data_IF_064135480690
#
_entry.id   IF_064135480690
#
_cell.length_a   1.000
_cell.length_b   1.000
_cell.length_c   1.000
_cell.angle_alpha   90.00
_cell.angle_beta   90.00
_cell.angle_gamma   90.00
#
_symmetry.space_group_name_H-M   'P 1'
#
loop_
_entity.id
_entity.type
_entity.pdbx_description
1 polymer ?
#
# COMPACT_ATOMS: atom_id res chain seq x y z
N UNK A 1 -13.36 -1.87 -18.68
CA UNK A 1 -12.77 -0.86 -19.14
C UNK A 1 -12.39 -0.06 -17.56
N UNK A 2 -10.73 0.38 -17.68
CA UNK A 2 -10.17 0.97 -16.65
C UNK A 2 -10.63 1.94 -16.33
N UNK A 3 -10.66 2.71 -14.87
CA UNK A 3 -10.13 3.84 -14.55
C UNK A 3 -10.08 5.16 -15.74
N UNK A 4 -9.82 6.42 -14.91
CA UNK A 4 -9.65 7.40 -15.77
C UNK A 4 -8.31 7.47 -16.44
N UNK A 5 -7.21 6.72 -15.99
CA UNK A 5 -6.18 6.41 -16.19
C UNK A 5 -6.36 4.43 -16.61
N UNK A 6 -5.15 4.20 -17.90
CA UNK A 6 -5.09 2.29 -18.24
C UNK A 6 -4.67 2.15 -16.57
N UNK A 7 -4.49 0.37 -16.47
CA UNK A 7 -4.24 0.06 -15.64
C UNK A 7 -2.31 0.27 -15.16
N UNK A 8 -1.80 0.04 -16.60
CA UNK A 8 -0.70 0.56 -16.23
C UNK A 8 -0.09 1.97 -16.16
N UNK A 9 -0.55 3.04 -16.46
CA UNK A 9 -0.58 4.41 -15.72
C UNK A 9 -0.70 4.22 -14.76
N UNK A 10 -1.77 3.53 -14.26
CA UNK A 10 -2.67 3.77 -13.07
C UNK A 10 -1.50 3.23 -11.78
N UNK A 11 -1.57 1.89 -12.31
CA UNK A 11 0.26 1.28 -11.10
C UNK A 11 1.48 1.87 -11.13
N UNK A 12 1.69 2.34 -12.51
CA UNK A 12 3.35 3.62 -12.22
C UNK A 12 2.80 4.70 -11.70
N UNK A 13 1.89 5.27 -11.66
CA UNK A 13 1.38 6.73 -10.54
C UNK A 13 1.70 5.75 -9.13
N UNK A 14 0.79 4.68 -9.03
CA UNK A 14 0.56 4.45 -7.80
C UNK A 14 2.15 4.37 -6.95
N UNK A 15 2.42 3.27 -7.86
CA UNK A 15 4.21 2.97 -7.45
C UNK A 15 5.24 4.33 -7.49
N UNK A 16 4.87 5.20 -8.45
CA UNK A 16 5.81 6.75 -7.83
C UNK A 16 5.18 7.53 -6.53
N UNK A 17 3.87 7.28 -6.48
CA UNK A 17 3.76 7.88 -5.27
C UNK A 17 3.66 6.77 -3.53
N UNK A 18 4.43 5.42 -3.72
CA UNK A 18 5.07 4.65 -2.60
C UNK A 18 3.52 4.52 -2.40
N UNK A 19 2.39 3.97 -3.09
CA UNK A 19 1.49 3.00 -2.51
C UNK A 19 0.59 4.29 -2.24
N UNK A 20 1.15 6.06 -1.84
CA UNK A 20 -0.02 6.55 -1.30
C UNK A 20 -1.44 6.78 -1.71
N UNK A 21 -1.20 7.41 -3.07
CA UNK A 21 -2.23 6.90 -4.09
C UNK A 21 -2.65 5.90 -4.50
N UNK A 22 -4.16 5.60 -4.82
CA UNK A 22 -4.71 4.28 -5.60
C UNK A 22 -4.99 4.86 -7.07
N UNK A 23 -4.34 5.31 -8.20
CA UNK A 23 -4.81 6.00 -9.23
C UNK A 23 -5.88 5.29 -10.32
N UNK A 24 -5.88 3.46 -9.94
CA UNK A 24 -6.38 2.28 -10.39
C UNK A 24 -8.37 2.81 -9.83
N UNK A 25 -8.31 3.42 -8.87
CA UNK A 25 -9.52 4.06 -7.99
C UNK A 25 -10.03 5.35 -8.29
N UNK A 26 -9.58 6.33 -9.18
CA UNK A 26 -9.88 7.40 -9.11
C UNK A 26 -10.74 7.30 -10.11
N UNK A 27 -10.96 6.27 -11.20
CA UNK A 27 -11.98 6.69 -12.13
C UNK A 27 -13.33 5.72 -11.98
N UNK A 28 -13.38 4.72 -11.21
CA UNK A 28 -14.36 3.82 -10.32
C UNK A 28 -15.12 4.40 -9.90
N UNK A 29 -15.02 5.47 -9.56
CA UNK A 29 -16.12 6.68 -8.23
C UNK A 29 -16.93 7.26 -9.58
N UNK A 30 -16.61 7.63 -10.65
CA UNK A 30 -17.55 8.17 -11.67
C UNK A 30 -18.40 7.04 -12.22
N UNK A 31 -17.90 6.19 -11.86
CA UNK A 31 -18.49 4.75 -13.54
C UNK A 31 -19.40 3.72 -12.40
N UNK A 32 -19.36 3.60 -11.21
CA UNK A 32 -19.96 2.16 -11.05
C UNK A 32 -21.57 2.57 -11.09
N UNK A 33 -22.21 2.30 -12.06
CA UNK A 33 -23.79 2.84 -12.33
C UNK A 33 -24.94 1.50 -11.84
N UNK A 34 -24.31 1.11 -11.44
CA UNK A 34 -25.61 -0.46 -10.84
C UNK A 34 -25.72 -0.73 -9.54
N UNK A 35 -25.55 -0.03 -8.50
CA UNK A 35 -25.72 -0.24 -6.98
C UNK A 35 -26.57 1.07 -6.16
N UNK A 36 -27.72 1.05 -5.92
CA UNK A 36 -28.00 2.03 -4.60
C UNK A 36 -26.90 2.76 -4.02
N UNK A 37 -26.91 3.97 -4.54
CA UNK A 37 -26.19 4.78 -4.05
C UNK A 37 -26.43 5.33 -2.61
N UNK A 38 -25.24 4.64 -1.49
CA UNK A 38 -25.44 5.46 -0.33
C UNK A 38 -25.43 6.63 -0.17
N UNK A 39 -26.35 7.55 0.80
CA UNK A 39 -26.10 9.09 0.76
C UNK A 39 -24.55 9.75 0.70
N UNK A 40 -23.85 8.71 1.22
CA UNK A 40 -22.30 9.12 1.35
C UNK A 40 -21.96 9.39 0.01
N UNK A 41 -21.98 8.00 -0.45
CA UNK A 41 -21.81 8.17 -2.30
C UNK A 41 -22.18 9.63 -3.01
N UNK A 42 -23.50 9.92 -2.93
CA UNK A 42 -24.12 10.73 -3.72
C UNK A 42 -23.58 11.69 -3.50
N UNK A 43 -23.00 12.57 -1.93
CA UNK A 43 -22.50 13.31 -1.97
C UNK A 43 -20.75 13.73 -2.18
N UNK A 44 -20.51 12.52 -2.48
CA UNK A 44 -19.14 12.84 -2.89
C UNK A 44 -18.99 12.84 -4.46
N UNK A 45 -19.77 12.29 -5.34
CA UNK A 45 -20.39 12.30 -6.89
C UNK A 45 -20.62 13.67 -7.05
N UNK A 46 -21.70 14.22 -6.21
CA UNK A 46 -22.02 15.49 -6.50
C UNK A 46 -21.28 15.93 -6.24
N UNK A 47 -20.13 16.49 -5.06
CA UNK A 47 -19.40 17.52 -4.87
C UNK A 47 -17.84 17.60 -6.02
N UNK A 48 -17.96 16.47 -6.60
CA UNK A 48 -17.04 15.81 -7.89
C UNK A 48 -17.69 16.99 -8.67
N UNK A 49 -18.78 16.52 -9.35
CA UNK A 49 -19.71 17.03 -10.39
C UNK A 49 -19.24 19.13 -10.11
N UNK A 50 -19.99 19.05 -9.07
CA UNK A 50 -19.70 20.76 -9.00
C UNK A 50 -18.68 21.40 -8.50
N UNK A 51 -17.80 20.61 -8.42
CA UNK A 51 -16.23 21.56 -8.13
C UNK A 51 -15.82 21.43 -9.90
N UNK A 52 -15.96 20.30 -10.58
CA UNK A 52 -15.93 20.41 -12.15
C UNK A 52 -16.48 20.97 -12.94
N UNK A 53 -17.71 21.41 -12.40
CA UNK A 53 -18.74 22.56 -13.15
C UNK A 53 -18.37 23.86 -13.04
N UNK A 54 -17.42 24.47 -11.23
CA UNK A 54 -17.09 25.29 -11.33
C UNK A 54 -15.56 25.55 -11.53
N UNK A 55 -14.55 24.74 -12.13
CA UNK A 55 -13.45 24.68 -12.66
C UNK A 55 -13.70 25.28 -14.00
N UNK A 56 -14.73 24.60 -14.76
CA UNK A 56 -14.93 24.73 -15.92
C UNK A 56 -15.77 26.00 -16.27
N UNK A 57 -16.52 26.65 -15.43
CA UNK A 57 -16.68 28.21 -15.43
C UNK A 57 -15.76 29.20 -15.01
N UNK A 58 -14.40 28.77 -13.86
CA UNK A 58 -13.49 29.84 -13.74
C UNK A 58 -12.51 29.85 -15.21
N UNK A 59 -11.99 28.43 -15.61
CA UNK A 59 -11.48 28.13 -16.82
C UNK A 59 -11.88 29.15 -18.13
N UNK A 60 -13.67 29.36 -17.90
CA UNK A 60 -14.02 29.64 -19.25
C UNK A 60 -13.95 31.30 -18.84
N UNK A 61 -13.79 31.97 -17.64
CA UNK A 61 -13.75 32.74 -17.42
C UNK A 61 -12.16 33.46 -17.59
N UNK A 62 -11.45 32.83 -17.22
CA UNK A 62 -9.85 33.20 -17.21
C UNK A 62 -9.64 33.24 -18.29
N UNK A 63 -10.34 32.58 -19.34
CA UNK A 63 -9.53 32.69 -20.80
C UNK A 63 -9.71 33.76 -21.83
N UNK A 64 -8.95 34.97 -21.59
CA UNK A 64 -8.77 36.32 -22.02
C UNK A 64 -8.59 35.90 -23.54
N UNK A 65 -8.92 35.34 -24.42
CA UNK A 65 -8.97 35.11 -25.70
C UNK A 65 -10.33 34.94 -26.61
N UNK A 66 -10.73 35.61 -27.67
CA UNK A 66 -11.58 35.76 -28.78
C UNK A 66 -11.91 34.38 -29.16
N UNK A 67 -10.75 33.84 -29.64
CA UNK A 67 -10.81 32.03 -29.88
C UNK A 67 -11.44 31.28 -28.78
N UNK A 68 -12.22 30.76 -29.12
CA UNK A 68 -13.42 29.69 -29.19
C UNK A 68 -12.34 28.25 -28.80
N UNK A 69 -11.09 28.29 -29.95
CA UNK A 69 -10.37 27.18 -28.99
C UNK A 69 -9.50 27.40 -27.34
N UNK A 70 -9.09 28.43 -27.79
CA UNK A 70 -8.27 28.44 -26.49
C UNK A 70 -8.94 28.97 -25.22
N UNK A 71 -10.58 29.07 -25.49
CA UNK A 71 -11.73 29.26 -24.16
C UNK A 71 -11.72 27.84 -24.22
N UNK A 72 -12.44 26.97 -24.45
CA UNK A 72 -12.54 25.17 -24.65
C UNK A 72 -11.26 24.60 -23.60
N UNK A 73 -9.72 25.41 -24.27
CA UNK A 73 -8.58 24.73 -23.37
C UNK A 73 -8.67 24.70 -22.12
N UNK A 74 -9.22 26.16 -22.43
CA UNK A 74 -8.92 26.23 -20.66
C UNK A 74 -10.01 25.98 -20.03
N UNK A 75 -11.02 25.69 -20.26
CA UNK A 75 -12.32 25.56 -19.41
C UNK A 75 -11.85 23.87 -19.30
N UNK A 76 -11.06 23.42 -20.23
CA UNK A 76 -11.11 21.76 -19.85
C UNK A 76 -9.99 21.46 -18.62
N UNK A 77 -9.01 22.17 -19.17
CA UNK A 77 -7.94 22.63 -17.85
C UNK A 77 -8.63 22.75 -16.02
N UNK A 78 -9.91 23.87 -16.37
CA UNK A 78 -9.62 24.50 -15.41
C UNK A 78 -10.77 23.14 -14.74
N UNK A 79 -11.71 22.45 -15.66
CA UNK A 79 -12.53 21.37 -15.29
C UNK A 79 -11.67 19.90 -14.72
N UNK A 80 -10.35 19.71 -15.05
CA UNK A 80 -9.57 18.87 -14.69
C UNK A 80 -9.05 19.24 -13.43
N UNK A 81 -8.51 20.65 -13.36
CA UNK A 81 -8.31 20.75 -12.27
C UNK A 81 -9.31 20.64 -11.00
N UNK A 82 -10.38 21.07 -11.45
CA UNK A 82 -11.61 21.04 -10.34
C UNK A 82 -11.98 19.39 -10.21
N UNK A 83 -11.37 18.47 -10.69
CA UNK A 83 -11.73 17.21 -10.63
C UNK A 83 -10.91 16.63 -9.96
N UNK A 84 -9.51 17.12 -10.42
CA UNK A 84 -8.31 16.72 -8.88
C UNK A 84 -8.62 16.95 -7.97
N UNK A 85 -9.08 18.41 -7.55
CA UNK A 85 -9.46 18.92 -6.57
C UNK A 85 -9.85 18.14 -5.36
N UNK A 86 -11.45 17.95 -6.37
CA UNK A 86 -12.68 16.83 -5.28
C UNK A 86 -12.10 15.78 -5.26
N UNK A 87 -10.96 15.08 -6.12
CA UNK A 87 -10.73 13.73 -5.84
C UNK A 87 -9.60 14.02 -4.84
N UNK A 88 -8.88 14.98 -4.31
CA UNK A 88 -8.12 14.96 -3.29
C UNK A 88 -8.73 14.84 -1.71
N UNK A 89 -9.97 15.77 -2.22
CA UNK A 89 -10.89 15.62 -1.04
C UNK A 89 -11.23 14.27 -0.32
N UNK A 90 -11.68 13.62 -1.67
CA UNK A 90 -12.57 12.20 -0.82
C UNK A 90 -11.44 10.80 -0.71
N UNK A 91 -9.80 11.38 -1.45
CA UNK A 91 -9.08 10.34 -1.78
C UNK A 91 -8.38 10.71 0.00
N UNK A 92 -7.98 12.01 0.50
CA UNK A 92 -7.31 12.64 1.85
C UNK A 92 -7.54 11.46 2.60
N UNK A 93 -8.74 11.19 3.17
CA UNK A 93 -8.80 9.91 4.07
C UNK A 93 -8.28 9.01 4.17
N UNK A 94 -7.93 8.36 3.01
CA UNK A 94 -7.64 7.19 2.41
C UNK A 94 -5.95 7.28 2.53
N UNK A 95 -5.49 8.05 2.14
CA UNK A 95 -3.94 8.86 1.90
C UNK A 95 -3.67 8.89 3.54
N UNK A 96 -4.53 9.47 4.53
CA UNK A 96 -4.03 9.50 5.78
C UNK A 96 -3.90 8.30 6.87
N UNK A 97 -5.22 7.70 6.18
CA UNK A 97 -5.24 6.33 6.74
C UNK A 97 -3.90 5.54 6.42
N UNK A 98 -3.38 5.28 4.93
CA UNK A 98 -1.92 4.82 4.44
C UNK A 98 -0.82 5.62 4.98
N UNK A 99 -0.76 6.75 5.23
CA UNK A 99 0.81 7.36 5.59
C UNK A 99 0.18 7.15 7.66
N UNK A 100 -0.66 7.08 8.13
CA UNK A 100 -0.62 6.30 9.23
C UNK A 100 -0.12 5.06 9.41
N UNK A 101 -0.40 3.98 8.76
CA UNK A 101 0.36 2.64 8.51
C UNK A 101 1.44 2.59 7.81
N UNK A 102 2.26 3.89 7.15
CA UNK A 102 3.43 3.93 6.84
C UNK A 102 3.69 3.99 7.92
N UNK A 103 3.19 5.53 8.95
CA UNK A 103 4.19 5.86 10.68
C UNK A 103 4.39 4.06 11.33
N UNK A 104 3.16 3.58 11.36
CA UNK A 104 3.17 1.94 11.70
C UNK A 104 4.64 1.65 11.86
N UNK A 105 4.31 0.90 9.98
CA UNK A 105 5.46 0.51 9.87
C UNK A 105 6.94 1.18 10.12
N UNK A 106 7.05 2.37 10.38
CA UNK A 106 8.35 2.35 10.52
C UNK A 106 9.05 2.91 12.02
N UNK A 107 7.80 2.71 12.88
CA UNK A 107 7.91 2.20 14.65
C UNK A 107 8.22 1.01 14.45
N UNK A 108 7.97 0.41 13.47
CA UNK A 108 8.08 -1.21 14.01
C UNK A 108 9.21 -1.46 13.45
N UNK A 109 10.28 -0.82 12.54
CA UNK A 109 11.68 -1.03 12.03
C UNK A 109 12.43 -0.47 12.96
N UNK A 110 11.86 0.95 13.23
CA UNK A 110 12.67 1.05 15.05
C UNK A 110 13.01 0.08 15.65
N UNK A 111 11.38 -0.48 16.28
CA UNK A 111 11.82 -1.61 16.85
C UNK A 111 13.37 -2.39 17.31
N UNK A 112 12.59 -3.14 15.69
CA UNK A 112 13.77 -4.20 15.31
C UNK A 112 14.91 -3.69 15.29
N UNK A 113 15.23 -2.28 14.73
CA UNK A 113 16.39 -1.85 14.19
C UNK A 113 17.04 -1.90 16.02
N UNK A 114 16.38 -1.29 16.89
CA UNK A 114 17.51 -0.86 18.58
C UNK A 114 17.45 -2.12 18.99
N UNK A 115 16.40 -3.64 18.69
CA UNK A 115 16.24 -4.91 19.08
C UNK A 115 17.71 -5.42 18.51
N UNK A 116 18.02 -5.05 17.10
CA UNK A 116 19.39 -5.73 16.59
C UNK A 116 20.49 -5.08 17.12
N UNK A 117 20.54 -3.54 17.53
CA UNK A 117 21.54 -2.91 18.28
C UNK A 117 21.95 -4.24 19.64
N UNK A 118 21.03 -3.91 20.30
CA UNK A 118 20.74 -5.19 22.06
C UNK A 118 21.48 -6.28 21.79
N UNK A 119 20.80 -6.89 20.42
CA UNK A 119 21.36 -8.20 20.00
C UNK A 119 23.28 -7.65 19.46
N UNK A 120 23.43 -6.94 19.35
CA UNK A 120 24.72 -6.39 18.60
C UNK A 120 25.80 -6.47 20.15
N UNK A 121 25.23 -5.39 20.86
CA UNK A 121 26.04 -5.41 21.76
C UNK A 121 26.46 -6.56 22.88
N UNK A 122 25.87 -8.15 22.27
CA UNK A 122 26.34 -8.97 23.03
C UNK A 122 27.62 -9.78 22.84
N UNK A 123 27.97 -9.82 24.21
CA UNK A 123 29.71 -10.51 24.29
C UNK A 123 30.36 -11.46 23.33
N UNK A 124 28.89 -12.35 22.97
CA UNK A 124 29.37 -13.93 22.31
C UNK A 124 29.32 -13.82 21.07
N UNK A 125 30.11 -14.54 20.42
CA UNK A 125 30.17 -14.95 18.32
C UNK A 125 30.06 -14.08 17.77
N UNK A 126 30.64 -13.41 17.79
CA UNK A 126 30.30 -11.69 16.47
C UNK A 126 29.69 -12.20 15.17
N UNK A 127 30.71 -13.41 14.94
CA UNK A 127 30.13 -13.75 13.62
C UNK A 127 28.76 -14.23 13.16
N UNK A 128 28.05 -15.41 14.08
CA UNK A 128 27.12 -15.58 14.53
C UNK A 128 25.55 -15.02 14.30
N UNK A 129 26.26 -13.43 15.16
CA UNK A 129 25.63 -12.75 15.58
C UNK A 129 25.11 -11.40 14.50
N UNK A 130 26.28 -11.15 13.69
CA UNK A 130 26.24 -10.20 12.19
C UNK A 130 25.54 -11.20 11.06
N UNK A 131 25.50 -12.91 11.19
CA UNK A 131 24.83 -13.64 10.25
C UNK A 131 22.87 -13.17 10.79
N UNK A 132 22.91 -13.53 11.72
CA UNK A 132 21.37 -13.36 12.46
C UNK A 132 20.86 -11.95 12.01
N UNK A 133 21.51 -10.71 12.27
CA UNK A 133 21.62 -9.23 11.62
C UNK A 133 21.00 -9.08 10.57
N UNK A 134 22.40 -10.30 9.67
CA UNK A 134 21.89 -10.00 8.12
C UNK A 134 20.54 -10.16 7.43
N UNK A 135 20.81 -11.72 8.11
CA UNK A 135 19.60 -12.51 7.49
C UNK A 135 18.05 -11.56 8.15
N UNK A 136 17.92 -10.96 9.50
CA UNK A 136 16.59 -10.25 10.02
C UNK A 136 16.34 -8.78 8.81
N UNK A 137 17.72 -8.06 9.16
CA UNK A 137 17.64 -7.24 7.76
C UNK A 137 17.11 -7.22 6.36
N UNK A 138 18.12 -8.14 5.84
CA UNK A 138 17.03 -8.91 4.67
C UNK A 138 15.64 -9.11 4.98
N UNK A 139 15.03 -9.94 5.80
CA UNK A 139 13.59 -10.23 5.94
C UNK A 139 12.80 -8.60 5.84
N UNK A 140 13.30 -7.55 6.54
CA UNK A 140 12.58 -6.36 6.77
C UNK A 140 12.40 -5.98 5.27
N UNK A 141 14.03 -5.85 4.75
CA UNK A 141 13.85 -5.01 3.52
C UNK A 141 12.88 -5.63 2.24
N UNK A 142 12.52 -7.16 2.52
CA UNK A 142 11.78 -7.75 1.72
C UNK A 142 10.20 -7.80 1.79
N UNK A 143 10.43 -7.53 3.52
CA UNK A 143 8.63 -7.29 3.39
C UNK A 143 8.36 -5.20 2.76
N UNK A 144 9.07 -4.64 2.93
CA UNK A 144 8.97 -3.17 2.73
C UNK A 144 8.98 -2.91 1.15
N UNK A 145 9.88 -4.37 0.73
CA UNK A 145 9.60 -3.93 -0.99
C UNK A 145 8.07 -5.05 -1.88
N UNK A 146 7.79 -5.70 -0.72
CA UNK A 146 6.81 -6.03 -1.05
C UNK A 146 5.76 -4.97 -1.90
N UNK A 147 4.78 -6.04 -2.62
CA UNK A 147 3.69 -5.02 -3.44
C UNK A 147 2.87 -6.21 -3.69
N UNK A 148 1.34 -5.71 -3.43
CA UNK A 148 0.36 -6.66 -4.03
C UNK A 148 -0.47 -6.19 -4.84
N UNK A 149 -0.10 -5.43 -5.77
CA UNK A 149 -0.51 -4.92 -6.88
C UNK A 149 -1.12 -6.14 -8.06
N UNK A 150 -2.21 -6.08 -8.60
CA UNK A 150 -2.59 -6.75 -9.90
C UNK A 150 -3.27 -6.06 -10.70
N UNK A 151 -3.59 -6.82 -11.87
CA UNK A 151 -3.38 -6.45 -13.00
C UNK A 151 -4.96 -5.22 -12.91
N UNK A 152 -5.70 -5.15 -12.26
CA UNK A 152 -6.93 -4.39 -12.10
C UNK A 152 -6.83 -3.37 -10.92
N UNK A 153 -5.72 -3.70 -9.89
CA UNK A 153 -6.26 -2.16 -9.09
C UNK A 153 -4.45 -2.61 -7.91
N UNK A 154 -4.12 -1.18 -7.70
CA UNK A 154 -2.50 -1.38 -6.91
C UNK A 154 -2.75 -1.85 -6.13
N UNK A 155 -4.17 -2.08 -5.02
CA UNK A 155 -4.27 -2.80 -3.71
C UNK A 155 -3.52 -1.82 -2.50
N UNK A 156 -2.96 -0.65 -2.73
CA UNK A 156 -2.00 -0.06 -1.80
C UNK A 156 -2.75 -0.19 -0.11
N UNK A 157 -4.10 0.15 -0.19
CA UNK A 157 -4.04 -0.40 1.70
C UNK A 157 -3.79 -1.73 1.80
N UNK A 158 -3.94 -3.17 0.91
CA UNK A 158 -3.85 -3.79 1.23
C UNK A 158 -2.09 -4.50 1.34
N UNK A 159 -1.17 -3.78 0.71
CA UNK A 159 -0.06 -3.46 0.91
C UNK A 159 0.84 -2.69 2.44
N UNK A 160 -0.34 -1.88 2.27
CA UNK A 160 0.16 -1.46 3.44
C UNK A 160 0.09 -2.12 5.17
N UNK A 161 -0.87 -2.27 5.13
CA UNK A 161 -1.72 -3.03 6.12
C UNK A 161 -0.94 -4.74 6.28
N UNK A 162 -0.44 -5.26 4.88
CA UNK A 162 0.28 -6.80 5.73
C UNK A 162 1.84 -6.10 5.86
N UNK A 163 2.05 -5.00 5.27
CA UNK A 163 3.57 -4.42 5.77
C UNK A 163 3.20 -4.74 7.44
N UNK A 164 2.79 -3.80 7.70
CA UNK A 164 2.60 -3.43 9.18
C UNK A 164 2.11 -4.72 10.10
N UNK A 165 1.33 -5.53 9.73
CA UNK A 165 1.46 -7.44 10.28
C UNK A 165 2.80 -7.71 10.10
N UNK A 166 3.07 -7.88 9.39
CA UNK A 166 4.81 -8.63 9.20
C UNK A 166 5.87 -7.57 9.92
N UNK A 167 5.88 -6.81 9.80
CA UNK A 167 6.82 -5.89 10.39
C UNK A 167 6.75 -5.61 12.16
N UNK A 168 5.05 -6.27 12.58
CA UNK A 168 4.78 -5.94 13.81
C UNK A 168 5.18 -7.46 14.00
N UNK A 169 4.53 -8.45 14.04
CA UNK A 169 4.84 -9.91 14.56
C UNK A 169 6.58 -10.07 14.31
N UNK A 170 7.09 -9.64 13.22
CA UNK A 170 8.98 -9.98 13.12
C UNK A 170 9.24 -8.98 14.55
N UNK A 171 8.97 -7.77 14.98
CA UNK A 171 9.62 -7.18 15.83
C UNK A 171 9.05 -7.77 17.59
N UNK A 172 7.65 -8.53 17.31
CA UNK A 172 7.67 -9.32 18.64
C UNK A 172 8.47 -10.45 18.62
N UNK A 173 8.48 -11.35 17.99
CA UNK A 173 9.33 -12.36 17.89
C UNK A 173 10.53 -12.03 18.01
N UNK A 174 11.63 -10.97 17.22
CA UNK A 174 12.83 -11.00 17.55
C UNK A 174 12.91 -10.60 19.17
N UNK A 175 12.35 -9.55 19.76
CA UNK A 175 12.24 -9.03 21.38
C UNK A 175 12.08 -10.55 22.10
N UNK A 176 11.21 -11.39 21.78
CA UNK A 176 10.83 -12.80 22.62
C UNK A 176 12.72 -13.33 22.53
N UNK A 177 13.12 -13.46 20.61
CA UNK A 177 14.47 -14.31 20.90
C UNK A 177 15.39 -13.49 21.47
N UNK A 178 15.47 -12.30 21.80
CA UNK A 178 16.44 -11.37 22.59
C UNK A 178 16.31 -11.93 23.80
N UNK A 179 15.46 -11.72 24.55
CA UNK A 179 14.55 -12.27 25.63
C UNK A 179 15.26 -13.80 26.59
N UNK A 180 15.09 -14.39 25.09
CA UNK A 180 15.77 -16.04 25.35
C UNK A 180 16.85 -16.30 25.74
N UNK A 181 17.85 -15.30 24.96
CA UNK A 181 19.21 -15.22 24.63
C UNK A 181 19.46 -14.83 26.45
N UNK A 182 18.63 -13.90 26.83
CA UNK A 182 19.38 -12.89 28.45
C UNK A 182 19.05 -13.93 29.17
N UNK A 183 18.38 -14.89 29.08
CA UNK A 183 17.56 -15.80 30.00
C UNK A 183 17.90 -17.10 30.11
N UNK A 184 18.45 -18.00 28.94
CA UNK A 184 18.75 -19.17 28.13
C UNK A 184 20.63 -19.32 28.98
N UNK A 185 20.44 -20.27 29.10
CA UNK A 185 22.37 -20.86 29.67
C UNK A 185 22.68 -21.79 28.29
N UNK A 186 21.69 -21.88 27.61
CA UNK A 186 21.97 -23.26 26.95
C UNK A 186 23.38 -22.15 25.81
N UNK A 187 24.45 -22.67 25.56
CA UNK A 187 25.38 -21.92 24.27
C UNK A 187 25.33 -22.62 22.98
N UNK A 188 23.72 -23.78 22.87
CA UNK A 188 23.60 -23.50 20.95
C UNK A 188 22.16 -22.81 20.86
N UNK A 189 21.91 -21.99 21.55
CA UNK A 189 20.87 -21.06 21.64
C UNK A 189 21.06 -19.85 20.35
N UNK A 190 22.28 -19.34 19.94
CA UNK A 190 22.76 -19.08 18.95
C UNK A 190 22.49 -19.42 17.46
N UNK A 191 23.20 -20.97 17.64
CA UNK A 191 23.05 -21.65 16.52
C UNK A 191 21.52 -21.83 15.76
N UNK A 192 20.53 -22.17 17.07
CA UNK A 192 19.94 -22.38 16.83
C UNK A 192 18.33 -21.23 16.49
N UNK A 193 18.79 -20.01 16.78
CA UNK A 193 18.26 -19.19 16.14
C UNK A 193 19.03 -18.73 15.15
N UNK A 194 20.16 -18.56 14.38
CA UNK A 194 20.42 -18.55 13.36
C UNK A 194 19.74 -19.72 12.49
N UNK A 195 19.87 -20.75 12.71
CA UNK A 195 19.02 -21.39 11.90
C UNK A 195 17.60 -21.35 11.43
N UNK A 196 16.61 -21.13 12.69
CA UNK A 196 15.60 -20.72 12.87
C UNK A 196 15.17 -19.33 11.96
N UNK A 197 15.51 -18.15 11.69
CA UNK A 197 16.19 -17.16 11.03
C UNK A 197 15.92 -17.56 9.48
N UNK A 198 16.88 -18.05 9.23
CA UNK A 198 17.37 -18.68 8.03
C UNK A 198 16.16 -19.33 7.43
N UNK A 199 15.96 -20.28 8.09
CA UNK A 199 14.64 -21.07 7.53
C UNK A 199 13.09 -19.80 7.00
N UNK A 200 12.78 -19.33 8.41
CA UNK A 200 11.56 -17.79 8.27
C UNK A 200 12.06 -17.11 6.96
N UNK A 201 13.35 -16.96 6.75
CA UNK A 201 13.78 -15.34 5.49
C UNK A 201 13.34 -17.05 4.39
N UNK A 202 13.63 -18.13 3.97
CA UNK A 202 13.34 -19.05 2.89
C UNK A 202 11.99 -19.29 2.66
N UNK A 203 11.21 -19.29 3.78
CA UNK A 203 9.78 -20.14 3.52
C UNK A 203 8.88 -18.27 3.18
N UNK A 204 9.58 -16.95 3.63
CA UNK A 204 9.36 -16.22 3.05
C UNK A 204 9.19 -15.81 2.14
N UNK A 205 10.13 -15.98 1.40
CA UNK A 205 10.99 -15.78 -0.07
C UNK A 205 9.60 -16.75 -0.61
N UNK A 206 9.42 -17.87 -0.83
CA UNK A 206 8.46 -18.96 -1.20
C UNK A 206 7.08 -18.74 -1.81
N UNK A 207 6.78 -17.98 0.18
CA UNK A 207 5.27 -17.24 0.06
C UNK A 207 5.53 -16.17 -0.76
N UNK A 208 6.54 -15.44 -1.20
CA UNK A 208 6.41 -14.27 -1.97
C UNK A 208 6.50 -14.37 -3.40
N UNK A 209 7.11 -15.84 -3.93
CA UNK A 209 6.90 -16.23 -5.29
C UNK A 209 5.85 -16.62 -5.84
N UNK A 210 4.42 -17.30 -4.61
CA UNK A 210 3.62 -17.90 -4.78
C UNK A 210 2.60 -16.36 -5.50
N UNK A 211 2.87 -15.38 -4.46
CA UNK A 211 2.46 -14.18 -4.71
C UNK A 211 2.33 -13.31 -6.25
N UNK A 212 3.58 -13.16 -5.85
CA UNK A 212 3.70 -12.70 -7.61
C UNK A 212 3.43 -13.44 -8.99
N UNK A 213 3.76 -14.47 -8.35
CA UNK A 213 2.97 -15.37 -9.66
C UNK A 213 1.58 -15.70 -9.86
N UNK A 214 0.80 -15.37 -8.67
CA UNK A 214 -0.35 -15.61 -9.17
C UNK A 214 -1.63 -14.02 -9.22
N UNK A 215 -0.44 -13.54 -9.84
CA UNK A 215 -1.27 -11.92 -10.17
C UNK A 215 -1.32 -12.23 -11.66
N UNK A 216 -0.88 -13.11 -12.38
CA UNK A 216 -1.02 -13.40 -13.46
C UNK A 216 -1.70 -14.69 -14.53
N UNK A 217 -2.03 -15.11 -13.31
CA UNK A 217 -2.67 -16.17 -13.72
C UNK A 217 -4.41 -16.39 -13.18
N UNK A 218 -5.54 -15.41 -12.75
CA UNK A 218 -6.99 -15.73 -12.45
C UNK A 218 -7.57 -15.12 -13.99
N UNK A 219 -7.34 -15.50 -15.25
CA UNK A 219 -8.44 -15.84 -16.01
C UNK A 219 -9.03 -17.12 -15.54
N UNK A 220 -10.70 -16.88 -15.47
CA UNK A 220 -11.32 -17.85 -15.67
C UNK A 220 -11.81 -19.05 -14.65
N UNK A 221 -12.33 -18.81 -13.00
CA UNK A 221 -13.28 -19.40 -12.58
C UNK A 221 -13.90 -18.91 -11.27
N UNK A 222 -15.22 -18.03 -11.35
CA UNK A 222 -16.25 -18.19 -10.69
C UNK A 222 -17.13 -17.33 -11.29
N UNK A 223 -17.44 -17.83 -12.22
CA UNK A 223 -19.68 -17.42 -12.26
C UNK A 223 -19.99 -18.35 -11.22
N UNK A 224 -21.20 -17.44 -10.31
CA UNK A 224 -21.99 -18.10 -9.48
C UNK A 224 -21.95 -18.42 -8.30
N UNK A 225 -21.33 -17.61 -7.19
CA UNK A 225 -22.39 -18.35 -5.85
C UNK A 225 -22.84 -16.78 -5.28
N UNK A 226 -24.37 -17.28 -5.36
CA UNK A 226 -25.18 -16.75 -4.91
C UNK A 226 -24.84 -16.22 -2.84
N UNK A 227 -25.40 -15.12 -2.38
CA UNK A 227 -25.09 -15.16 -1.03
C UNK A 227 -26.07 -13.61 -0.77
N UNK A 228 -27.75 -14.13 -0.18
CA UNK A 228 -28.38 -14.15 0.24
C UNK A 228 -28.18 -14.07 1.75
N UNK A 229 -28.72 -13.69 2.59
CA UNK A 229 -28.26 -13.44 4.26
C UNK A 229 -27.27 -12.74 4.39
N UNK A 230 -27.29 -11.70 5.57
CA UNK A 230 -28.42 -11.63 6.50
C UNK A 230 -28.26 -10.22 7.04
N UNK A 231 -29.12 -9.69 7.58
CA UNK A 231 -29.61 -8.24 7.89
C UNK A 231 -30.26 -7.26 6.95
#
# INVERSE_FOLDING_TARGET
MTGFFSSQVANTLSSWSNYYMDWSRVGELLREGTHRYSWHELIQRGTILASMGEGLYLGYNYSDSDSWLNRGLYSMSGCFVGFVVSHLVVIAPLIYKRYQLSQDCTEAQKMILNSLQDLRAYPNDSELIDSIIDLVTTQVKAIMEMNLSNEKHSNASLTWGKRRTLLTNLAAELKQDIHGLNTTNNPFFLDELEKRWSQKLASFKEEFKHHSANGTDHEDNNSSVDIRQSM
#
